data_IF_063809828624
#
_entry.id   IF_063809828624
#
_cell.length_a   1.000
_cell.length_b   1.000
_cell.length_c   1.000
_cell.angle_alpha   90.00
_cell.angle_beta   90.00
_cell.angle_gamma   90.00
#
_symmetry.space_group_name_H-M   'P 1'
#
loop_
_entity.id
_entity.type
_entity.pdbx_description
1 polymer ?
#
# COMPACT_ATOMS: atom_id res chain seq x y z
N UNK A 1 19.47 12.44 -18.49
CA UNK A 1 18.18 12.15 -17.93
C UNK A 1 18.49 11.04 -17.21
N UNK A 2 18.51 10.66 -15.84
CA UNK A 2 18.69 9.28 -15.37
C UNK A 2 17.46 8.21 -15.19
N UNK A 3 17.96 6.95 -16.02
CA UNK A 3 17.13 5.81 -16.52
C UNK A 3 16.78 5.38 -14.82
N UNK A 4 16.40 5.91 -14.06
CA UNK A 4 15.89 5.24 -12.64
C UNK A 4 14.87 4.29 -12.60
N UNK A 5 14.94 3.20 -12.83
CA UNK A 5 13.96 2.16 -12.80
C UNK A 5 13.09 2.11 -11.89
N UNK A 6 12.42 2.59 -11.27
CA UNK A 6 10.90 3.03 -10.47
C UNK A 6 10.70 1.11 -9.86
N UNK A 7 10.37 0.96 -9.05
CA UNK A 7 10.42 -0.44 -8.67
C UNK A 7 8.68 -0.31 -7.80
N UNK A 8 7.99 -1.54 -8.68
CA UNK A 8 6.73 -2.05 -7.96
C UNK A 8 6.73 -2.68 -7.08
N UNK A 9 6.55 -2.65 -5.67
CA UNK A 9 6.00 -3.59 -4.60
C UNK A 9 5.07 -4.08 -4.26
N UNK A 10 4.81 -5.34 -4.20
CA UNK A 10 3.16 -5.97 -3.69
C UNK A 10 3.40 -6.56 -1.87
N UNK A 11 3.00 -5.94 -1.31
CA UNK A 11 3.21 -6.26 0.18
C UNK A 11 1.83 -6.85 0.69
N UNK A 12 1.65 -8.19 1.24
CA UNK A 12 0.58 -9.35 0.95
C UNK A 12 0.46 -10.10 1.76
N UNK A 13 -0.54 -10.84 2.30
CA UNK A 13 -0.81 -12.62 2.48
C UNK A 13 -0.14 -12.95 1.21
N UNK A 14 0.51 -14.03 2.11
CA UNK A 14 0.75 -14.76 0.48
C UNK A 14 -0.13 -15.04 -0.15
N UNK A 15 -1.38 -15.80 -0.31
CA UNK A 15 -2.42 -16.01 -1.09
C UNK A 15 -2.93 -14.95 -1.76
N UNK A 16 -2.81 -13.78 -1.72
CA UNK A 16 -3.21 -12.22 -2.35
C UNK A 16 -1.85 -12.53 -3.29
N UNK A 17 -0.88 -12.48 -2.61
CA UNK A 17 0.22 -11.13 -4.02
C UNK A 17 1.34 -12.36 -4.72
N UNK A 18 1.03 -13.37 -4.46
CA UNK A 18 1.85 -14.56 -5.12
C UNK A 18 1.30 -14.56 -6.38
N UNK A 19 0.22 -14.50 -7.29
CA UNK A 19 -0.16 -13.96 -8.52
C UNK A 19 0.49 -12.84 -9.32
N UNK A 20 0.82 -11.86 -8.08
CA UNK A 20 1.41 -11.05 -8.76
C UNK A 20 3.34 -11.04 -9.30
N UNK A 21 3.39 -11.98 -8.93
CA UNK A 21 5.03 -12.39 -9.13
C UNK A 21 5.14 -12.68 -10.68
N UNK A 22 3.55 -13.51 -11.51
CA UNK A 22 3.98 -14.16 -12.51
C UNK A 22 3.67 -12.40 -13.32
N UNK A 23 3.47 -11.68 -13.15
CA UNK A 23 3.35 -10.02 -14.01
C UNK A 23 4.04 -9.59 -13.80
N UNK A 24 5.18 -10.08 -12.96
CA UNK A 24 7.20 -9.64 -13.34
C UNK A 24 7.12 -8.70 -12.26
N UNK A 25 6.00 -8.32 -10.91
CA UNK A 25 6.03 -7.31 -10.33
C UNK A 25 7.29 -8.03 -8.66
N UNK A 26 7.89 -7.17 -7.81
CA UNK A 26 8.39 -7.25 -7.07
C UNK A 26 7.51 -7.82 -5.30
N UNK A 27 7.48 -9.26 -5.29
CA UNK A 27 6.69 -9.31 -4.29
C UNK A 27 7.02 -9.43 -2.39
N UNK A 28 6.55 -9.20 -1.87
CA UNK A 28 6.53 -9.10 -0.75
C UNK A 28 5.63 -10.00 0.58
N UNK A 29 5.50 -10.91 0.42
CA UNK A 29 4.84 -11.35 1.56
C UNK A 29 4.81 -11.83 2.92
N UNK A 30 4.04 -11.40 3.70
CA UNK A 30 3.49 -11.05 4.81
C UNK A 30 2.44 -11.81 5.87
N UNK A 31 2.53 -12.48 6.52
CA UNK A 31 1.43 -13.10 7.64
C UNK A 31 1.25 -12.01 8.55
N UNK A 32 1.93 -11.36 9.30
CA UNK A 32 1.82 -10.50 10.40
C UNK A 32 1.99 -8.44 10.23
N UNK A 33 1.38 -7.96 10.59
CA UNK A 33 1.26 -6.39 10.80
C UNK A 33 3.05 -6.24 11.35
N UNK A 34 3.33 -6.98 12.45
CA UNK A 34 5.03 -6.80 12.74
C UNK A 34 5.87 -6.89 11.54
N UNK A 35 5.54 -8.30 10.64
CA UNK A 35 6.67 -8.49 9.09
C UNK A 35 6.54 -7.46 8.20
N UNK A 36 4.95 -6.72 8.15
CA UNK A 36 4.98 -6.07 7.27
C UNK A 36 5.20 -4.63 7.46
N UNK A 37 5.25 -4.07 8.03
CA UNK A 37 6.13 -3.20 9.37
C UNK A 37 7.48 -3.17 8.65
N UNK A 38 8.12 -4.17 9.10
CA UNK A 38 9.74 -4.33 8.68
C UNK A 38 9.85 -3.86 7.03
N UNK A 39 8.98 -4.61 6.28
CA UNK A 39 9.15 -4.61 4.88
C UNK A 39 8.66 -3.06 4.59
N UNK A 40 7.75 -2.91 5.01
CA UNK A 40 7.08 -1.49 4.29
C UNK A 40 8.07 -0.56 4.53
N UNK A 41 8.87 0.21 5.68
CA UNK A 41 9.83 0.59 6.11
C UNK A 41 10.92 0.31 5.64
N UNK A 42 11.45 -1.13 4.41
CA UNK A 42 12.44 -0.89 4.09
C UNK A 42 12.17 -0.83 2.38
N UNK A 43 11.19 -1.01 1.88
CA UNK A 43 10.79 -0.49 0.21
C UNK A 43 10.31 0.89 0.74
N UNK A 44 10.21 1.75 1.69
CA UNK A 44 9.96 3.25 1.52
C UNK A 44 11.64 4.08 1.67
N UNK A 45 12.65 3.11 2.07
CA UNK A 45 13.93 3.59 2.01
C UNK A 45 14.64 3.55 0.72
N UNK A 46 14.02 2.56 -0.50
CA UNK A 46 14.75 2.38 -1.72
C UNK A 46 13.87 3.07 -2.69
N UNK A 47 14.47 2.60 -3.65
CA UNK A 47 13.94 3.43 -5.19
C UNK A 47 12.54 2.89 -5.53
N UNK A 48 11.70 2.17 -4.46
CA UNK A 48 10.03 1.80 -4.98
C UNK A 48 9.28 2.88 -4.83
N UNK A 49 8.51 3.41 -6.07
CA UNK A 49 8.00 4.41 -6.48
C UNK A 49 7.00 3.85 -6.00
N UNK A 50 6.33 2.62 -5.79
CA UNK A 50 4.38 2.18 -5.95
C UNK A 50 4.55 0.94 -5.00
N UNK A 51 3.85 1.14 -4.08
CA UNK A 51 4.03 -0.27 -2.92
C UNK A 51 2.36 -0.55 -2.85
N UNK A 52 1.88 -1.62 -4.12
CA UNK A 52 0.61 -2.27 -3.03
C UNK A 52 0.56 -2.62 -1.99
N UNK A 53 -0.23 -2.64 -1.37
CA UNK A 53 -0.45 -3.02 0.09
C UNK A 53 -2.19 -3.82 0.44
N UNK A 54 -2.28 -5.06 0.59
CA UNK A 54 -3.10 -5.38 1.26
C UNK A 54 -4.16 -4.54 2.25
N UNK A 55 -5.30 -4.31 2.21
CA UNK A 55 -5.99 -3.88 3.06
C UNK A 55 -6.23 -4.52 4.42
N UNK A 56 -5.96 -5.96 4.58
CA UNK A 56 -5.95 -6.34 6.24
C UNK A 56 -4.44 -5.94 6.97
N UNK A 57 -3.51 -6.03 6.22
CA UNK A 57 -2.26 -5.69 6.85
C UNK A 57 -2.37 -4.12 6.80
N UNK A 58 -2.84 -3.17 6.33
CA UNK A 58 -2.88 -1.64 6.10
C UNK A 58 -4.29 -1.42 7.52
N UNK A 59 -4.98 -2.13 7.78
CA UNK A 59 -5.71 -1.67 8.72
C UNK A 59 -4.21 -1.73 10.70
N UNK A 60 -3.05 -2.77 10.27
CA UNK A 60 -2.60 -2.30 11.42
C UNK A 60 -1.22 -1.61 11.07
N UNK A 61 -1.38 -0.93 10.48
CA UNK A 61 0.09 -0.10 10.14
C UNK A 61 -0.64 1.32 9.01
N UNK A 62 -1.76 1.54 10.40
CA UNK A 62 -1.83 3.02 9.76
C UNK A 62 -0.93 4.23 10.23
N UNK A 63 -0.60 3.94 11.32
CA UNK A 63 0.45 4.95 11.77
C UNK A 63 1.75 4.92 10.86
N UNK A 64 2.20 3.74 9.96
CA UNK A 64 2.92 3.93 8.86
C UNK A 64 2.95 4.56 7.97
N UNK A 65 1.31 4.16 7.32
CA UNK A 65 1.36 4.53 6.06
C UNK A 65 1.04 5.95 6.44
N UNK A 66 0.47 6.33 7.38
CA UNK A 66 0.34 7.91 7.73
C UNK A 66 2.01 8.82 7.19
N UNK A 67 2.84 8.44 7.54
CA UNK A 67 4.32 8.93 7.65
C UNK A 67 4.53 8.97 5.96
N UNK A 68 4.07 8.73 5.54
CA UNK A 68 4.69 8.86 3.76
C UNK A 68 3.26 8.98 2.78
N UNK A 69 1.78 9.54 3.41
CA UNK A 69 0.81 10.15 2.96
C UNK A 69 1.47 11.40 1.86
N UNK A 70 2.14 12.11 2.56
CA UNK A 70 2.52 13.25 1.84
C UNK A 70 3.58 13.45 1.26
N UNK A 71 4.41 12.31 0.96
CA UNK A 71 5.83 11.79 0.24
C UNK A 71 4.94 11.98 -1.05
N UNK A 72 5.76 12.44 -1.91
CA UNK A 72 5.96 11.57 -3.62
C UNK A 72 6.00 10.49 -3.88
N UNK A 73 7.62 9.89 -2.93
CA UNK A 73 7.25 8.21 -2.68
C UNK A 73 7.93 7.79 -1.58
N UNK A 74 7.34 6.42 -1.47
CA UNK A 74 6.84 5.20 -2.34
C UNK A 74 5.19 5.97 -2.12
N UNK A 75 4.51 6.28 -3.52
CA UNK A 75 2.96 5.91 -3.46
C UNK A 75 2.70 4.39 -2.63
N UNK A 76 1.33 4.80 -1.12
CA UNK A 76 1.23 3.24 -1.02
C UNK A 76 -0.36 3.20 -1.24
N UNK A 77 -0.36 2.09 -2.02
CA UNK A 77 -2.41 2.16 -3.03
C UNK A 77 -2.78 0.62 -2.07
N UNK A 78 -4.31 0.84 -1.47
CA UNK A 78 -4.73 -0.37 -0.80
C UNK A 78 -5.34 -0.76 -2.08
N UNK A 79 -4.67 -2.46 -1.73
CA UNK A 79 -5.48 -3.71 -2.16
C UNK A 79 -6.46 -4.57 -1.60
N UNK A 80 -7.48 -5.27 -2.23
CA UNK A 80 -8.36 -6.31 -1.07
C UNK A 80 -7.11 -7.69 -1.14
N UNK A 81 -7.33 -8.41 -0.32
CA UNK A 81 -6.56 -9.42 0.11
C UNK A 81 -7.34 -10.75 -0.04
N UNK A 82 -6.89 -12.06 -0.10
CA UNK A 82 -8.15 -12.99 -0.07
C UNK A 82 -9.07 -13.08 0.30
N UNK A 83 -9.51 -12.45 1.44
CA UNK A 83 -11.16 -12.38 2.26
C UNK A 83 -11.91 -11.27 1.78
N UNK A 84 -11.48 -10.61 0.69
CA UNK A 84 -11.88 -9.60 -0.31
C UNK A 84 -11.44 -8.14 0.43
N UNK A 85 -11.73 -6.76 -0.07
CA UNK A 85 -11.99 -5.34 0.44
C UNK A 85 -12.33 -5.25 1.98
N UNK A 86 -12.23 -4.74 2.27
CA UNK A 86 -12.34 -3.70 3.85
C UNK A 86 -12.54 -2.50 3.89
N UNK A 87 -12.66 -2.19 2.49
CA UNK A 87 -13.35 -0.80 2.03
C UNK A 87 -12.51 0.11 2.54
N UNK A 88 -11.23 -0.02 3.28
CA UNK A 88 -10.48 1.08 3.99
C UNK A 88 -9.90 2.31 2.54
N UNK A 89 -9.73 1.61 1.33
CA UNK A 89 -9.68 2.82 -0.07
C UNK A 89 -10.30 3.52 -0.15
N UNK A 90 -11.57 3.15 -0.47
CA UNK A 90 -12.84 3.61 -0.87
C UNK A 90 -13.01 4.73 0.86
N UNK A 91 -12.83 4.96 2.00
CA UNK A 91 -13.28 5.32 3.00
C UNK A 91 -11.63 6.85 3.21
N UNK A 92 -10.92 6.10 2.83
CA UNK A 92 -10.05 7.08 2.62
C UNK A 92 -10.31 8.25 1.77
N UNK A 93 -10.54 7.49 0.18
CA UNK A 93 -11.13 8.55 -0.71
C UNK A 93 -12.21 9.49 -0.31
N UNK A 94 -13.07 8.64 0.33
CA UNK A 94 -14.47 9.34 0.92
C UNK A 94 -13.99 10.52 1.99
N UNK A 95 -13.15 10.62 3.40
CA UNK A 95 -12.76 11.07 3.70
C UNK A 95 -12.07 11.92 3.14
N UNK A 96 -10.79 11.94 2.08
CA UNK A 96 -9.92 13.38 1.55
C UNK A 96 -10.96 14.21 0.92
N UNK A 97 -11.90 13.51 0.17
CA UNK A 97 -13.21 14.17 -0.62
C UNK A 97 -14.15 15.09 0.61
N UNK A 98 -14.21 14.33 1.48
CA UNK A 98 -15.02 15.70 2.39
C UNK A 98 -14.16 16.74 3.45
N UNK A 99 -13.12 16.57 3.08
CA UNK A 99 -11.77 17.36 3.97
C UNK A 99 -11.31 18.40 3.03
N UNK A 100 -11.65 18.21 1.70
CA UNK A 100 -11.55 18.81 0.72
C UNK A 100 -12.72 19.59 0.22
N UNK A 101 -13.75 19.39 0.09
CA UNK A 101 -14.82 20.23 0.11
C UNK A 101 -15.66 20.64 0.87
N UNK A 102 -15.72 19.98 2.08
CA UNK A 102 -16.59 20.23 3.32
C UNK A 102 -17.36 19.98 3.54
N UNK A 103 -18.21 18.93 2.83
CA UNK A 103 -19.66 18.14 2.85
C UNK A 103 -19.46 16.82 2.41
N UNK A 104 -19.88 15.88 2.87
CA UNK A 104 -20.07 14.72 2.15
C UNK A 104 -20.99 14.80 0.77
N UNK A 105 -20.73 13.84 -0.14
CA UNK A 105 -20.55 13.97 -1.43
C UNK A 105 -20.45 12.56 -2.75
N UNK A 106 -20.61 11.43 -1.77
CA UNK A 106 -20.17 9.90 -1.75
C UNK A 106 -21.55 9.13 -1.13
#
# INVERSE_FOLDING_TARGET
MSNEKYRIAVLGDQASVLGFKALGLDVYPAETVEAAREILHRLAKSDTAIIYLTEQLAQGLEPEIARYKDNLTPAIILIPGKGGSLGIGMANVKKSVERAVGTDIL
#
